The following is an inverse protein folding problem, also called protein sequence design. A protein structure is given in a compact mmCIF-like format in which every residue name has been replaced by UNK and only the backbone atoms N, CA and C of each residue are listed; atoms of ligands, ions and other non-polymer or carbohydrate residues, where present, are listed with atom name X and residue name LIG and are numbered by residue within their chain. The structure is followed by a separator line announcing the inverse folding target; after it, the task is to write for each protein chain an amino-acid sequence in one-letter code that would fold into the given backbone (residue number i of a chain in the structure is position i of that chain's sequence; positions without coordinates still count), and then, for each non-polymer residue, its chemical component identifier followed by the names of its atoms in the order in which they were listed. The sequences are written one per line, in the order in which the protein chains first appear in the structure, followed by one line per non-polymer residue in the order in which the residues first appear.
data_IF_595314377186
#
_entry.id   IF_595314377186
#
_cell.length_a   1.000
_cell.length_b   1.000
_cell.length_c   1.000
_cell.angle_alpha   90.00
_cell.angle_beta   90.00
_cell.angle_gamma   90.00
#
_symmetry.space_group_name_H-M   'P 1'
#
loop_
_entity.id
_entity.type
_entity.pdbx_description
1 polymer ?
#
# COMPACT_ATOMS: atom_id res chain seq x y z
N UNK A 1 14.78 -10.93 25.09
CA UNK A 1 14.67 -10.93 23.28
C UNK A 1 13.49 -11.95 23.16
N UNK A 2 12.29 -11.08 22.86
CA UNK A 2 11.04 -12.51 23.26
C UNK A 2 11.60 -13.81 22.08
N UNK A 3 11.11 -14.60 22.14
CA UNK A 3 11.26 -15.97 21.32
C UNK A 3 10.51 -16.01 20.50
N UNK A 4 11.13 -15.37 18.81
CA UNK A 4 10.28 -15.55 17.72
C UNK A 4 9.79 -16.72 17.37
N UNK A 5 10.49 -18.22 17.94
CA UNK A 5 10.51 -19.42 17.05
C UNK A 5 8.93 -20.15 17.20
N UNK A 6 8.48 -19.69 18.05
CA UNK A 6 6.93 -20.41 18.53
C UNK A 6 5.83 -19.57 17.07
N UNK A 7 6.09 -18.30 17.03
CA UNK A 7 5.40 -17.36 16.24
C UNK A 7 5.35 -17.63 15.10
N UNK A 8 6.63 -17.90 14.37
CA UNK A 8 7.29 -18.03 13.07
C UNK A 8 6.79 -19.50 12.92
N UNK A 9 6.90 -20.74 14.08
CA UNK A 9 6.13 -21.77 13.76
C UNK A 9 4.51 -21.92 13.40
N UNK A 10 3.83 -21.02 14.28
CA UNK A 10 2.59 -20.83 14.27
C UNK A 10 1.89 -20.69 12.73
N UNK A 11 2.66 -19.42 12.19
CA UNK A 11 2.46 -18.98 10.88
C UNK A 11 2.70 -19.70 9.88
N UNK A 12 4.06 -20.73 10.20
CA UNK A 12 3.83 -21.91 9.19
C UNK A 12 3.01 -23.14 8.87
N UNK A 13 2.71 -23.39 10.25
CA UNK A 13 1.29 -24.96 10.45
C UNK A 13 -0.10 -23.84 10.28
N UNK A 14 -0.06 -22.66 10.38
CA UNK A 14 -2.09 -22.34 9.83
C UNK A 14 -2.22 -22.93 8.30
N UNK A 15 -3.33 -23.30 8.31
CA UNK A 15 -3.37 -23.87 7.44
C UNK A 15 -4.53 -22.90 6.49
N UNK A 16 -5.15 -21.95 6.95
CA UNK A 16 -5.88 -21.02 6.30
C UNK A 16 -5.20 -19.54 6.02
N UNK A 17 -5.77 -18.84 5.30
CA UNK A 17 -4.95 -17.59 4.75
C UNK A 17 -5.68 -16.57 5.95
N UNK A 18 -6.81 -16.55 6.85
CA UNK A 18 -7.37 -15.58 8.02
C UNK A 18 -6.63 -16.13 9.25
N UNK A 19 -5.75 -17.30 9.37
CA UNK A 19 -5.07 -17.89 10.15
C UNK A 19 -3.67 -16.95 10.39
N UNK A 20 -3.46 -17.43 9.25
CA UNK A 20 -1.85 -16.64 8.50
C UNK A 20 -2.34 -15.28 8.89
N UNK A 21 -3.42 -14.52 8.70
CA UNK A 21 -3.55 -13.35 9.04
C UNK A 21 -3.21 -12.75 10.53
N UNK A 22 -3.36 -13.47 10.81
CA UNK A 22 -4.00 -12.79 12.35
C UNK A 22 -2.39 -13.63 12.95
N UNK A 23 -1.88 -14.41 12.93
CA UNK A 23 -0.19 -14.68 13.03
C UNK A 23 0.68 -13.03 12.47
N UNK A 24 -0.01 -13.13 11.23
CA UNK A 24 1.13 -11.97 10.49
C UNK A 24 1.01 -10.91 11.36
N UNK A 25 -0.25 -10.07 12.15
CA UNK A 25 -0.52 -9.24 13.01
C UNK A 25 -0.06 -9.00 13.66
N UNK A 26 0.16 -10.17 14.79
CA UNK A 26 0.74 -10.15 15.90
C UNK A 26 2.54 -10.11 15.84
N UNK A 27 2.76 -10.90 14.44
CA UNK A 27 4.20 -11.19 14.15
C UNK A 27 4.72 -9.23 14.41
N UNK A 28 4.19 -8.82 13.71
CA UNK A 28 4.08 -7.27 13.44
C UNK A 28 4.16 -6.48 14.35
N UNK A 29 3.29 -6.59 15.61
CA UNK A 29 3.39 -5.75 16.50
C UNK A 29 4.51 -6.06 17.34
N UNK A 30 5.39 -7.41 17.61
CA UNK A 30 6.36 -7.55 18.13
C UNK A 30 7.59 -7.05 17.20
N UNK A 31 7.26 -7.24 16.12
CA UNK A 31 8.43 -6.42 15.25
C UNK A 31 8.56 -5.02 15.05
N UNK A 32 7.73 -4.19 15.59
CA UNK A 32 7.86 -2.93 15.59
C UNK A 32 8.24 -2.82 16.60
N UNK A 33 7.83 -3.37 18.08
CA UNK A 33 8.70 -3.06 19.77
C UNK A 33 9.71 -3.46 19.38
N UNK A 34 10.06 -4.42 19.28
CA UNK A 34 11.82 -4.69 18.90
C UNK A 34 12.84 -4.57 18.38
N UNK A 35 12.38 -3.63 17.19
CA UNK A 35 13.22 -3.62 16.53
C UNK A 35 13.77 -4.62 15.62
N UNK A 36 13.39 -5.97 15.40
CA UNK A 36 13.78 -6.94 15.24
C UNK A 36 14.01 -7.15 13.78
N UNK A 37 15.31 -6.40 12.83
CA UNK A 37 15.54 -6.66 11.95
C UNK A 37 14.97 -7.83 10.93
N UNK A 38 15.21 -9.14 11.69
CA UNK A 38 15.30 -10.70 11.60
C UNK A 38 13.82 -10.61 11.21
N UNK A 39 12.97 -10.69 11.90
CA UNK A 39 11.97 -10.41 12.08
C UNK A 39 10.53 -9.70 10.99
N UNK A 40 11.25 -8.39 11.00
CA UNK A 40 11.19 -7.61 9.46
C UNK A 40 11.15 -8.57 8.27
N UNK A 41 12.25 -9.12 8.39
CA UNK A 41 12.37 -9.69 6.98
C UNK A 41 11.93 -10.58 6.87
N UNK A 42 11.47 -11.74 7.57
CA UNK A 42 10.25 -12.42 7.81
C UNK A 42 8.90 -12.05 7.03
N UNK A 43 8.32 -10.92 7.78
CA UNK A 43 6.99 -10.54 7.71
C UNK A 43 6.79 -10.22 6.06
N UNK A 44 8.19 -9.62 5.11
CA UNK A 44 7.95 -9.15 3.83
C UNK A 44 7.95 -10.96 3.16
N UNK A 45 8.93 -11.78 3.40
CA UNK A 45 8.88 -12.93 2.83
C UNK A 45 7.88 -13.90 2.66
N UNK A 46 6.67 -13.57 4.18
CA UNK A 46 5.28 -14.41 4.20
C UNK A 46 3.98 -13.38 3.32
N UNK A 47 4.34 -12.34 3.27
CA UNK A 47 3.74 -11.23 2.03
C UNK A 47 3.86 -11.73 0.91
N UNK A 48 5.31 -11.99 0.51
CA UNK A 48 5.42 -12.09 -1.06
C UNK A 48 5.52 -13.82 -1.34
N UNK A 49 5.29 -14.69 -0.09
CA UNK A 49 4.99 -15.80 -0.69
C UNK A 49 3.40 -16.48 -0.99
N UNK A 50 2.82 -15.23 -0.43
CA UNK A 50 1.00 -15.24 -0.53
C UNK A 50 0.67 -15.12 -1.90
N UNK A 51 0.79 -16.36 -2.58
CA UNK A 51 0.39 -15.64 -4.43
C UNK A 51 -0.67 -16.17 -4.60
N UNK A 52 -1.67 -17.04 -3.90
CA UNK A 52 -2.93 -17.69 -4.05
C UNK A 52 -4.63 -16.48 -4.15
N UNK A 53 -5.20 -17.16 -4.72
CA UNK A 53 -6.43 -16.09 -4.53
C UNK A 53 -6.97 -16.08 -3.07
N UNK A 54 -7.20 -17.38 -3.00
CA UNK A 54 -7.04 -17.92 -1.39
C UNK A 54 -6.47 -16.38 -0.32
N UNK A 55 -5.21 -16.05 -0.38
CA UNK A 55 -4.42 -15.66 0.16
C UNK A 55 -5.30 -14.68 0.35
N UNK A 56 -5.76 -13.80 -0.07
CA UNK A 56 -6.15 -12.34 0.04
C UNK A 56 -6.58 -11.57 0.97
N UNK A 57 -6.90 -12.18 2.40
CA UNK A 57 -6.92 -11.65 3.36
C UNK A 57 -5.49 -11.44 4.10
N UNK A 58 -4.36 -12.41 3.88
CA UNK A 58 -3.42 -12.21 4.32
C UNK A 58 -2.37 -11.33 3.59
N UNK A 59 -2.70 -10.85 2.56
CA UNK A 59 -2.29 -10.04 1.76
C UNK A 59 -2.79 -8.62 2.38
N UNK A 60 -4.03 -8.09 2.28
CA UNK A 60 -4.63 -7.45 3.25
C UNK A 60 -3.83 -7.20 4.34
N UNK A 61 -3.76 -8.08 5.22
CA UNK A 61 -3.27 -7.54 6.57
C UNK A 61 -1.58 -7.56 6.64
N UNK A 62 -1.10 -7.68 5.36
CA UNK A 62 0.08 -7.00 5.21
C UNK A 62 0.52 -5.61 4.76
N UNK A 63 -0.55 -5.63 3.76
CA UNK A 63 -0.48 -4.22 3.48
C UNK A 63 -1.11 -3.32 4.46
N UNK A 64 -1.84 -3.47 5.63
CA UNK A 64 -2.71 -3.09 7.15
C UNK A 64 -0.81 -2.96 7.76
N UNK A 65 -0.09 -3.71 7.66
CA UNK A 65 1.25 -3.72 8.39
C UNK A 65 2.17 -2.84 8.03
N UNK A 66 2.47 -2.92 7.16
CA UNK A 66 3.15 -2.04 6.22
C UNK A 66 3.03 -0.40 6.03
N UNK A 67 1.54 0.06 6.61
CA UNK A 67 1.07 1.18 7.36
C UNK A 67 1.94 1.66 8.14
N UNK A 68 2.53 1.13 9.32
CA UNK A 68 2.52 1.03 10.34
C UNK A 68 4.53 0.93 10.94
N UNK A 69 4.64 0.04 9.91
CA UNK A 69 5.65 -0.93 10.19
C UNK A 69 7.12 -0.09 9.76
N UNK A 70 7.86 0.08 11.20
CA UNK A 70 9.00 0.51 11.00
C UNK A 70 10.37 -0.21 10.16
N UNK A 71 10.89 0.66 8.86
CA UNK A 71 11.67 -0.24 7.95
C UNK A 71 13.00 -0.10 8.75
N UNK A 72 13.74 -1.15 8.28
CA UNK A 72 14.66 -1.42 9.06
C UNK A 72 16.09 -0.37 8.24
N UNK A 73 16.22 -0.55 7.10
CA UNK A 73 16.87 0.99 5.61
C UNK A 73 16.03 0.75 4.71
N UNK A 74 16.39 1.70 3.74
CA UNK A 74 16.08 2.22 2.33
C UNK A 74 15.83 0.71 1.67
N UNK A 75 17.29 -0.31 1.36
CA UNK A 75 16.60 -1.65 0.71
C UNK A 75 15.65 -2.29 1.32
N UNK A 76 15.29 -2.23 2.13
CA UNK A 76 13.47 -2.66 2.85
C UNK A 76 12.71 -2.27 2.70
N UNK A 77 12.63 -0.92 3.07
CA UNK A 77 11.23 0.07 2.38
C UNK A 77 11.35 0.19 0.88
N UNK A 78 12.42 -0.11 -0.47
CA UNK A 78 12.17 -0.42 -1.56
C UNK A 78 11.85 -1.58 -1.74
N UNK A 79 11.93 -2.66 -0.95
CA UNK A 79 11.24 -4.24 -1.49
C UNK A 79 9.78 -3.77 -0.99
N UNK A 80 9.54 -3.70 0.25
CA UNK A 80 7.96 -3.14 0.53
C UNK A 80 6.95 -2.59 -0.37
N UNK A 81 7.41 -1.26 -1.18
CA UNK A 81 6.98 -0.60 -1.76
C UNK A 81 6.97 -1.34 -3.21
N UNK A 82 8.02 -2.38 -3.80
CA UNK A 82 7.94 -2.82 -4.87
C UNK A 82 6.68 -3.80 -4.91
N UNK A 83 6.75 -4.80 -3.74
CA UNK A 83 6.02 -5.54 -3.13
C UNK A 83 3.97 -4.82 -3.65
N UNK A 84 3.46 -3.27 -2.40
CA UNK A 84 2.78 -3.04 -3.08
C UNK A 84 2.38 -2.39 -4.01
N UNK A 85 2.89 -1.80 -5.26
CA UNK A 85 2.74 -1.68 -6.42
C UNK A 85 2.38 -2.69 -7.12
N UNK A 86 3.02 -3.71 -7.46
CA UNK A 86 3.05 -4.82 -7.75
C UNK A 86 1.49 -5.18 -7.36
N UNK A 87 0.78 -4.95 -5.78
CA UNK A 87 -0.72 -5.74 -5.85
C UNK A 87 -1.78 -4.75 -6.62
N UNK A 88 -1.25 -3.52 -7.08
CA UNK A 88 -2.55 -2.87 -7.80
C UNK A 88 -2.50 -3.58 -8.57
N UNK A 89 -1.68 -3.70 -9.43
CA UNK A 89 -1.69 -5.00 -10.93
C UNK A 89 -1.84 -6.04 -10.83
N UNK A 90 -1.56 -6.98 -9.68
CA UNK A 90 -1.68 -8.66 -9.85
C UNK A 90 -3.84 -9.21 -9.06
N UNK A 91 -3.91 -7.96 -8.27
CA UNK A 91 -5.20 -8.02 -7.42
C UNK A 91 -6.20 -8.36 -8.66
N UNK A 92 -7.39 -8.79 -8.16
CA UNK A 92 -8.49 -9.11 -9.29
C UNK A 92 -9.30 -7.30 -9.23
N UNK A 93 -9.64 -7.16 -10.30
CA UNK A 93 -10.40 -5.74 -10.70
C UNK A 93 -11.27 -5.52 -9.69
N UNK A 94 -12.30 -6.49 -9.02
CA UNK A 94 -12.94 -6.40 -7.83
C UNK A 94 -12.62 -6.92 -6.36
N UNK A 95 -11.61 -6.69 -6.39
CA UNK A 95 -10.20 -7.42 -4.85
C UNK A 95 -10.44 -6.11 -4.34
N UNK A 96 -10.64 -6.42 -2.78
CA UNK A 96 -10.34 -5.33 -1.81
C UNK A 96 -9.07 -4.72 -1.49
N UNK A 97 -7.91 -5.81 -2.23
CA UNK A 97 -6.86 -5.70 -2.17
C UNK A 97 -6.04 -4.55 -2.41
N UNK A 98 -6.63 -4.07 -3.78
CA UNK A 98 -6.44 -2.71 -4.61
C UNK A 98 -6.95 -1.72 -4.02
N UNK A 99 -7.76 -1.71 -3.18
CA UNK A 99 -7.73 -0.51 -2.16
C UNK A 99 -7.01 -0.60 -0.96
N UNK A 100 -6.41 -1.40 -0.61
CA UNK A 100 -5.63 -1.80 0.22
C UNK A 100 -4.20 -1.30 -0.37
N UNK A 101 -3.99 -1.48 -1.35
CA UNK A 101 -2.66 -1.43 -1.91
C UNK A 101 -2.60 0.09 -2.22
N UNK A 102 -3.61 0.54 -3.05
CA UNK A 102 -3.56 1.82 -3.36
C UNK A 102 -3.52 3.18 -1.71
N UNK A 103 -4.11 2.70 -0.65
CA UNK A 103 -4.29 3.63 0.15
C UNK A 103 -2.96 3.24 0.89
N UNK A 104 -2.17 2.11 0.93
CA UNK A 104 -0.79 2.05 1.35
C UNK A 104 0.26 2.95 0.60
N UNK A 105 0.05 3.03 -0.30
CA UNK A 105 1.14 4.13 -1.39
C UNK A 105 1.14 5.60 -0.68
N UNK A 106 -0.26 5.97 -0.36
CA UNK A 106 0.22 6.87 0.25
C UNK A 106 0.99 7.82 1.30
N UNK A 107 1.48 6.63 1.86
CA UNK A 107 2.73 6.53 2.32
C UNK A 107 3.87 7.36 1.79
N UNK A 108 4.33 6.59 0.60
CA UNK A 108 4.80 7.00 0.03
C UNK A 108 5.39 7.85 -1.02
N UNK A 109 4.24 8.86 -1.53
CA UNK A 109 3.52 9.68 -2.62
C UNK A 109 5.04 10.54 -2.93
N UNK A 110 5.66 10.81 -2.09
CA UNK A 110 6.93 11.78 -3.02
C UNK A 110 7.94 10.69 -3.74
N UNK A 111 7.71 9.54 -3.43
CA UNK A 111 8.65 8.07 -3.99
C UNK A 111 8.48 8.32 -5.66
N UNK A 112 9.10 8.65 -6.60
CA UNK A 112 8.65 8.99 -8.02
C UNK A 112 7.96 7.92 -8.81
N UNK A 113 8.78 6.59 -8.28
CA UNK A 113 8.38 5.35 -9.00
C UNK A 113 6.36 5.14 -8.45
N UNK A 114 6.42 5.43 -7.02
CA UNK A 114 4.77 5.53 -6.42
C UNK A 114 3.80 6.63 -7.02
N UNK A 115 4.36 7.80 -7.26
CA UNK A 115 3.45 9.13 -7.95
C UNK A 115 3.54 8.52 -9.54
N UNK A 116 4.04 8.28 -10.09
CA UNK A 116 3.83 7.92 -11.15
C UNK A 116 2.99 6.60 -11.33
N UNK A 117 3.03 5.29 -10.58
CA UNK A 117 2.29 4.13 -10.91
C UNK A 117 0.97 4.87 -10.66
N UNK A 118 0.47 6.53 -9.48
CA UNK A 118 -0.67 6.38 -9.28
C UNK A 118 -1.37 7.50 -10.02
N UNK A 119 -0.37 8.51 -10.87
CA UNK A 119 -1.11 9.07 -11.94
C UNK A 119 -1.37 8.22 -13.48
N UNK A 120 -0.73 6.85 -13.32
CA UNK A 120 -0.60 6.04 -14.96
C UNK A 120 -2.62 5.54 -13.94
N UNK A 121 -2.76 5.02 -12.98
CA UNK A 121 -4.27 4.63 -12.69
C UNK A 121 -4.97 5.77 -12.68
N UNK A 122 -5.08 7.34 -12.03
CA UNK A 122 -5.94 8.01 -12.16
C UNK A 122 -6.30 8.08 -13.85
N UNK A 123 -5.42 8.20 -14.68
CA UNK A 123 -5.67 8.13 -16.44
C UNK A 123 -6.01 7.24 -16.86
N UNK A 124 -6.00 6.04 -16.31
CA UNK A 124 -6.31 4.49 -16.84
C UNK A 124 -7.78 4.98 -16.79
N UNK A 125 -8.51 5.52 -18.39
CA UNK A 125 -9.89 5.29 -18.22
C UNK A 125 -10.60 4.00 -18.38
N UNK A 126 -10.34 3.08 -18.27
CA UNK A 126 -10.95 1.65 -18.26
C UNK A 126 -10.44 0.96 -16.76
N UNK A 127 -9.89 1.34 -16.11
CA UNK A 127 -10.17 1.23 -14.87
C UNK A 127 -11.33 1.81 -14.07
N UNK A 128 -11.76 0.87 -12.67
CA UNK A 128 -12.70 1.34 -11.93
C UNK A 128 -13.34 3.11 -11.33
N UNK A 129 -13.36 3.60 -11.49
CA UNK A 129 -13.56 4.99 -10.99
C UNK A 129 -13.15 5.30 -9.31
N UNK A 130 -13.78 4.24 -8.80
CA UNK A 130 -13.76 4.10 -7.23
C UNK A 130 -12.29 4.41 -7.28
N UNK A 131 -11.37 3.17 -7.80
CA UNK A 131 -10.08 2.95 -7.68
C UNK A 131 -9.08 4.45 -8.58
N UNK A 132 -9.42 4.67 -9.11
CA UNK A 132 -8.93 6.13 -9.53
C UNK A 132 -9.22 7.45 -8.84
N UNK A 133 -10.70 7.19 -8.26
CA UNK A 133 -10.57 8.86 -7.13
C UNK A 133 -9.67 8.39 -6.50
N UNK A 134 -9.62 6.88 -5.66
CA UNK A 134 -9.06 6.71 -4.52
C UNK A 134 -7.25 7.07 -4.48
N UNK A 135 -6.80 6.79 -6.16
CA UNK A 135 -5.27 7.40 -6.34
C UNK A 135 -5.18 8.38 -6.49
N UNK A 136 -6.08 9.62 -7.00
CA UNK A 136 -5.88 11.13 -7.16
C UNK A 136 -6.03 11.29 -5.53
N UNK A 137 -6.85 10.86 -4.50
CA UNK A 137 -7.03 11.30 -3.21
C UNK A 137 -5.83 10.87 -2.41
N UNK A 138 -5.01 9.91 -2.76
CA UNK A 138 -3.27 9.62 -2.15
C UNK A 138 -2.56 11.06 -2.48
N UNK A 139 -2.52 11.54 -3.49
CA UNK A 139 -1.96 13.28 -3.08
C UNK A 139 -2.41 14.31 -2.33
N UNK A 140 -3.78 14.22 -1.53
CA UNK A 140 -4.13 15.00 -0.62
C UNK A 140 -2.90 14.71 0.54
N UNK A 141 -2.40 14.36 0.50
CA UNK A 141 -1.00 14.09 1.60
C UNK A 141 0.33 15.11 1.73
N UNK A 142 0.29 15.72 0.19
CA UNK A 142 1.45 16.34 0.45
C UNK A 142 1.02 18.14 1.20
N UNK A 143 1.68 18.32 1.95
CA UNK A 143 1.48 19.81 2.52
C UNK A 143 1.40 20.55 0.89
N UNK A 144 1.12 22.31 1.39
CA UNK A 144 0.72 23.16 0.68
C UNK A 144 2.28 23.50 -0.26
N UNK A 145 2.29 23.69 -1.42
CA UNK A 145 3.74 24.02 -2.01
C UNK A 145 4.61 22.72 -2.46
N UNK A 146 4.28 21.47 -1.60
CA UNK A 146 5.53 20.87 -1.56
C UNK A 146 5.31 19.31 -2.90
N UNK A 147 3.64 19.88 -3.63
CA UNK A 147 3.51 18.96 -4.81
C UNK A 147 4.23 19.17 -5.92
N UNK A 148 4.46 18.17 -6.77
CA UNK A 148 5.30 18.18 -7.80
C UNK A 148 4.19 18.37 -8.87
N UNK A 149 4.64 19.92 -10.08
CA UNK A 149 4.05 20.18 -11.08
C UNK A 149 3.04 19.55 -11.95
N UNK A 150 3.36 18.22 -11.70
CA UNK A 150 2.55 17.50 -12.91
C UNK A 150 1.83 16.74 -12.27
N UNK A 151 1.55 16.81 -10.67
CA UNK A 151 0.23 16.54 -10.20
C UNK A 151 -0.26 17.28 -10.09
N UNK A 152 -0.27 18.57 -9.55
CA UNK A 152 -1.35 19.90 -9.91
C UNK A 152 -1.76 19.96 -11.32
N UNK A 153 -1.01 19.91 -12.43
CA UNK A 153 -1.72 20.03 -13.88
C UNK A 153 -2.68 19.02 -14.18
N UNK A 154 -2.26 17.44 -13.66
CA UNK A 154 -3.46 16.87 -13.57
C UNK A 154 -5.00 17.17 -12.70
N UNK A 155 -4.78 17.45 -11.95
CA UNK A 155 -5.62 17.98 -11.05
C UNK A 155 -6.34 19.29 -11.34
N UNK A 156 -5.67 20.36 -12.36
CA UNK A 156 -6.34 21.09 -12.85
C UNK A 156 -7.09 20.62 -14.17
N UNK A 157 -6.92 19.59 -14.83
CA UNK A 157 -7.20 18.85 -15.88
C UNK A 157 -8.47 18.52 -15.83
N UNK A 158 -8.50 17.53 -14.34
CA UNK A 158 -9.57 16.92 -14.06
C UNK A 158 -10.91 17.63 -13.40
N UNK A 159 -10.56 18.94 -12.55
CA UNK A 159 -11.55 19.45 -12.33
C UNK A 159 -12.35 20.30 -13.07
N UNK A 160 -12.25 20.16 -14.41
CA UNK A 160 -13.11 21.00 -15.49
C UNK A 160 -14.48 20.04 -15.86
N UNK A 161 -14.58 19.13 -15.93
CA UNK A 161 -15.49 17.99 -16.73
C UNK A 161 -14.88 16.60 -16.45
N UNK A 162 -14.42 15.91 -15.45
CA UNK A 162 -14.01 14.63 -15.44
C UNK A 162 -14.98 14.08 -14.06
N UNK A 163 -15.18 12.73 -14.26
CA UNK A 163 -15.72 12.25 -13.20
C UNK A 163 -15.40 12.13 -11.42
N UNK A 164 -13.66 12.63 -11.68
CA UNK A 164 -13.17 12.55 -10.53
C UNK A 164 -12.74 14.29 -10.49
N UNK A 165 -13.49 15.07 -10.85
CA UNK A 165 -13.75 16.40 -10.80
C UNK A 165 -13.82 16.92 -9.53
N UNK A 166 -14.63 16.07 -8.63
CA UNK A 166 -14.61 16.71 -6.96
C UNK A 166 -13.53 15.80 -6.51
N UNK A 167 -12.62 14.83 -6.57
CA UNK A 167 -11.64 14.54 -5.74
C UNK A 167 -10.01 15.79 -6.36
N UNK A 168 -10.56 15.93 -7.75
CA UNK A 168 -9.46 16.48 -8.12
C UNK A 168 -9.18 18.34 -7.57
N UNK A 169 -10.57 18.55 -6.97
CA UNK A 169 -10.88 19.38 -6.46
C UNK A 169 -10.36 19.69 -5.31
N UNK A 170 -10.72 18.50 -4.29
CA UNK A 170 -10.46 18.75 -2.71
C UNK A 170 -8.71 18.57 -3.27
N UNK A 171 -7.95 17.71 -3.36
CA UNK A 171 -6.70 17.89 -3.47
C UNK A 171 -6.15 19.22 -3.87
N UNK A 172 -6.68 19.63 -5.28
CA UNK A 172 -5.86 20.64 -5.43
C UNK A 172 -5.87 22.15 -4.58
N UNK A 173 -7.04 22.20 -3.81
CA UNK A 173 -7.51 22.85 -2.00
C UNK A 173 -6.58 22.49 -0.85
N UNK A 174 -6.03 21.16 -0.88
CA UNK A 174 -5.50 20.69 0.09
C UNK A 174 -3.58 20.95 -0.14
N UNK A 175 -3.43 21.08 -1.38
CA UNK A 175 -1.88 21.21 -2.10
C UNK A 175 -1.33 22.25 -2.20
N UNK A 176 -2.41 23.00 -2.83
CA UNK A 176 -1.92 24.64 -2.61
C UNK A 176 -1.97 25.63 -1.90
#
# INVERSE_FOLDING_TARGET
MADIKPLTETFRSATTSVERANVLGELALIADDTTNAALKRFLVAAAEASTDEADESLRIAALEMFRWLTFPNDRYRQRVIKWVLGRIDKAGRRSNERVYAITTCRLWIDKPRVRARLLRLVDDETEDEGLRSLALDCFSRYQPGEAPANVIETCERLRGNSALGRTAAYVLRRIR
#
